data_IF_055273353011
#
_entry.id   IF_055273353011
#
_cell.length_a   1.000
_cell.length_b   1.000
_cell.length_c   1.000
_cell.angle_alpha   90.00
_cell.angle_beta   90.00
_cell.angle_gamma   90.00
#
_symmetry.space_group_name_H-M   'P 1'
#
loop_
_entity.id
_entity.type
_entity.pdbx_description
1 polymer ?
#
# COMPACT_ATOMS: atom_id res chain seq x y z
N UNK A 1 -18.72 6.38 -2.78
CA UNK A 1 -18.98 6.36 -4.05
C UNK A 1 -17.39 5.59 -4.76
N UNK A 2 -18.13 4.46 -5.58
CA UNK A 2 -17.03 3.70 -6.29
C UNK A 2 -18.10 2.83 -7.31
N UNK A 3 -18.69 3.34 -8.07
CA UNK A 3 -19.73 2.59 -9.15
C UNK A 3 -18.92 1.42 -10.23
N UNK A 4 -17.50 1.99 -10.06
CA UNK A 4 -16.98 1.32 -10.74
C UNK A 4 -15.83 0.30 -10.36
N UNK A 5 -15.75 0.17 -9.20
CA UNK A 5 -14.70 -0.21 -7.72
C UNK A 5 -14.09 -1.80 -8.44
N UNK A 6 -15.39 -2.16 -9.05
CA UNK A 6 -15.29 -3.70 -9.60
C UNK A 6 -14.92 -4.13 -10.57
N UNK A 7 -14.54 -2.97 -11.84
CA UNK A 7 -13.66 -3.28 -12.77
C UNK A 7 -12.27 -3.85 -13.05
N UNK A 8 -11.79 -4.88 -13.36
CA UNK A 8 -10.29 -5.21 -13.03
C UNK A 8 -9.29 -3.50 -14.21
N UNK A 9 -7.95 -3.81 -13.09
CA UNK A 9 -7.27 -3.30 -13.68
C UNK A 9 -6.99 -3.49 -14.79
N UNK A 10 -6.41 -4.66 -15.11
CA UNK A 10 -6.36 -5.64 -16.84
C UNK A 10 -7.63 -5.20 -17.46
N UNK A 11 -8.68 -5.45 -16.78
CA UNK A 11 -9.75 -5.22 -18.12
C UNK A 11 -9.59 -3.32 -18.32
N UNK A 12 -9.43 -2.12 -17.40
CA UNK A 12 -9.79 -1.18 -17.97
C UNK A 12 -8.27 -0.78 -18.91
N UNK A 13 -7.10 -1.75 -18.73
CA UNK A 13 -6.16 -1.05 -19.65
C UNK A 13 -6.48 -1.95 -20.88
N UNK A 14 -7.06 -2.76 -21.28
CA UNK A 14 -7.36 -2.87 -22.28
C UNK A 14 -8.37 -1.75 -23.59
N UNK A 15 -9.03 -0.86 -22.57
CA UNK A 15 -9.26 0.28 -23.08
C UNK A 15 -8.08 1.18 -23.46
N UNK A 16 -7.36 1.31 -23.11
CA UNK A 16 -6.02 2.12 -23.40
C UNK A 16 -5.62 2.18 -24.32
N UNK A 17 -5.45 1.05 -25.19
CA UNK A 17 -4.42 0.29 -26.00
C UNK A 17 -2.80 -0.05 -25.69
N UNK A 18 -3.20 -0.63 -24.15
CA UNK A 18 -2.11 -1.15 -24.22
C UNK A 18 -1.11 0.14 -24.05
N UNK A 19 -1.48 1.26 -23.47
CA UNK A 19 -0.95 2.23 -22.67
C UNK A 19 -0.77 2.09 -21.54
N UNK A 20 0.38 2.67 -20.67
CA UNK A 20 0.80 2.01 -19.38
C UNK A 20 -0.45 3.51 -18.86
N UNK A 21 -0.88 3.17 -17.86
CA UNK A 21 -1.89 4.09 -17.11
C UNK A 21 -1.17 4.93 -16.11
N UNK A 22 -0.38 4.26 -15.07
CA UNK A 22 0.06 4.87 -14.01
C UNK A 22 1.29 4.16 -13.95
N UNK A 23 2.40 4.67 -12.66
CA UNK A 23 3.87 4.21 -12.52
C UNK A 23 3.93 4.16 -11.15
N UNK A 24 2.59 4.35 -10.38
CA UNK A 24 2.78 4.79 -8.99
C UNK A 24 1.76 4.17 -8.20
N UNK A 25 1.72 3.67 -7.41
CA UNK A 25 0.41 3.12 -6.60
C UNK A 25 0.43 3.78 -4.93
N UNK A 26 -1.29 4.10 -4.68
CA UNK A 26 -1.29 4.81 -3.07
C UNK A 26 -2.35 3.62 -3.19
N UNK A 27 -2.15 3.33 -1.45
CA UNK A 27 -2.79 2.34 -0.44
C UNK A 27 -3.00 2.92 0.46
N UNK A 28 -4.00 2.82 0.91
CA UNK A 28 -4.68 3.44 2.19
C UNK A 28 -5.02 2.16 2.89
N UNK A 29 -4.62 1.45 4.25
CA UNK A 29 -5.29 0.58 4.97
C UNK A 29 -5.22 0.70 6.27
N UNK A 30 -6.88 0.69 6.34
CA UNK A 30 -7.12 0.73 7.52
C UNK A 30 -8.05 -0.13 8.07
N UNK A 31 -6.58 -0.96 8.95
CA UNK A 31 -7.16 -2.37 10.37
C UNK A 31 -8.47 -1.84 10.67
N UNK A 32 -9.39 -2.73 11.23
CA UNK A 32 -10.51 -3.00 12.49
C UNK A 32 -9.77 -2.73 13.35
N UNK A 33 -10.09 -1.69 14.28
CA UNK A 33 -10.16 -1.53 16.15
C UNK A 33 -9.57 -3.05 16.33
N UNK A 34 -8.95 -3.50 16.96
CA UNK A 34 -7.89 -4.56 17.81
C UNK A 34 -9.06 -4.56 18.48
N UNK A 35 -9.65 -5.89 18.48
CA UNK A 35 -10.60 -6.31 19.41
C UNK A 35 -9.40 -6.73 21.05
N UNK A 36 -9.85 -5.99 22.04
CA UNK A 36 -9.00 -6.68 23.36
C UNK A 36 -8.83 -7.93 23.24
N UNK A 37 -7.67 -8.30 23.67
CA UNK A 37 -7.45 -9.45 23.72
C UNK A 37 -8.73 -10.53 24.28
N UNK A 38 -9.82 -11.52 23.67
CA UNK A 38 -10.46 -12.21 24.29
C UNK A 38 -9.72 -13.57 24.53
N UNK A 39 -8.95 -13.46 26.02
CA UNK A 39 -8.97 -14.70 27.18
C UNK A 39 -7.48 -15.31 26.21
N UNK A 40 -6.20 -14.18 26.53
CA UNK A 40 -5.38 -14.81 26.75
C UNK A 40 -4.59 -15.54 26.07
N UNK A 41 -5.19 -15.67 24.22
CA UNK A 41 -4.84 -15.90 23.06
C UNK A 41 -3.81 -14.93 22.20
N UNK A 42 -2.21 -15.09 22.69
CA UNK A 42 -1.62 -13.85 21.51
C UNK A 42 -1.86 -14.14 20.46
N UNK A 43 -2.81 -13.23 19.38
CA UNK A 43 -2.96 -13.30 18.39
C UNK A 43 -1.52 -13.03 17.34
N UNK A 44 -0.77 -14.07 17.30
CA UNK A 44 0.17 -14.04 16.58
C UNK A 44 0.10 -13.14 15.57
N UNK A 45 0.82 -12.14 15.47
CA UNK A 45 0.90 -11.27 14.34
C UNK A 45 1.94 -11.09 13.52
N UNK A 46 1.83 -12.97 13.22
CA UNK A 46 3.56 -13.31 12.01
C UNK A 46 3.34 -12.51 10.73
N UNK A 47 1.82 -12.45 10.34
CA UNK A 47 1.14 -11.32 8.73
C UNK A 47 2.03 -10.32 9.13
N UNK A 48 2.66 -9.73 9.74
CA UNK A 48 3.32 -8.25 10.31
C UNK A 48 4.48 -8.13 9.68
N UNK A 49 5.44 -9.39 9.67
CA UNK A 49 6.69 -9.51 9.44
C UNK A 49 6.98 -9.78 7.69
N UNK A 50 5.88 -10.34 7.10
CA UNK A 50 6.00 -10.78 5.94
C UNK A 50 5.35 -10.34 5.12
N UNK A 51 4.76 -8.72 5.48
CA UNK A 51 4.38 -7.56 3.79
C UNK A 51 6.02 -7.98 2.92
N UNK A 52 6.34 -8.78 1.98
CA UNK A 52 7.07 -8.95 1.02
C UNK A 52 6.18 -7.41 0.36
N UNK A 53 6.13 -6.34 0.26
CA UNK A 53 5.86 -5.32 -0.89
C UNK A 53 6.07 -5.76 -2.11
N UNK A 54 5.17 -6.06 -2.45
CA UNK A 54 5.47 -6.57 -4.03
C UNK A 54 5.59 -5.58 -4.91
N UNK A 55 7.29 -5.16 -5.33
CA UNK A 55 7.61 -4.23 -5.93
C UNK A 55 6.59 -4.35 -7.63
N UNK A 56 5.33 -3.98 -8.02
CA UNK A 56 4.71 -4.49 -9.18
C UNK A 56 4.93 -2.82 -10.10
N UNK A 57 4.86 -1.68 -9.19
CA UNK A 57 5.03 -0.39 -9.47
C UNK A 57 6.29 0.21 -9.26
N UNK A 58 6.45 1.29 -10.34
CA UNK A 58 7.73 2.07 -10.07
C UNK A 58 8.02 2.87 -8.56
N UNK A 59 7.05 3.10 -7.94
CA UNK A 59 7.36 3.55 -6.22
C UNK A 59 5.34 3.06 -6.04
N UNK A 60 5.31 2.41 -5.26
CA UNK A 60 4.57 2.79 -3.79
C UNK A 60 4.34 3.05 -2.86
N UNK A 61 3.23 3.64 -2.45
CA UNK A 61 2.91 4.21 -1.16
C UNK A 61 1.74 4.04 -0.51
N UNK A 62 2.27 3.36 0.98
CA UNK A 62 1.02 2.37 1.42
C UNK A 62 1.71 3.24 3.22
N UNK A 63 -0.02 3.34 3.00
CA UNK A 63 -0.35 4.32 4.38
C UNK A 63 -1.37 3.36 5.48
N UNK A 64 -0.65 2.99 6.45
CA UNK A 64 -1.86 2.14 7.73
C UNK A 64 -1.89 3.01 8.28
N UNK A 65 -3.14 2.62 9.08
CA UNK A 65 -3.81 3.68 10.60
C UNK A 65 -3.68 2.42 11.30
N UNK A 66 -2.34 1.90 11.93
CA UNK A 66 -2.12 0.54 13.03
C UNK A 66 -2.98 1.01 14.21
N UNK A 67 -3.73 2.12 15.14
CA UNK A 67 -4.69 2.73 15.98
C UNK A 67 -4.82 3.86 15.88
N UNK A 68 -6.31 4.13 15.94
CA UNK A 68 -6.92 5.42 15.51
C UNK A 68 -5.84 6.60 16.60
N UNK A 69 -5.24 6.11 17.44
CA UNK A 69 -4.73 7.13 18.64
C UNK A 69 -3.40 7.61 18.61
N UNK A 70 -2.76 5.86 17.28
CA UNK A 70 -1.20 6.15 17.04
C UNK A 70 -0.59 6.96 15.71
N UNK A 71 -1.54 7.94 15.35
CA UNK A 71 -1.04 8.29 13.98
C UNK A 71 -1.01 7.78 13.14
N UNK A 72 -0.66 7.93 11.93
CA UNK A 72 -0.27 7.14 10.58
C UNK A 72 1.18 6.70 10.58
N UNK A 73 0.92 5.73 9.86
CA UNK A 73 2.36 4.67 9.36
C UNK A 73 2.88 4.82 7.96
N UNK A 74 3.38 5.65 7.20
CA UNK A 74 3.80 5.87 5.96
C UNK A 74 5.00 4.71 5.38
N UNK A 75 4.90 4.12 4.54
CA UNK A 75 5.92 2.91 3.88
C UNK A 75 5.94 3.41 2.39
N UNK A 76 6.85 3.43 1.98
CA UNK A 76 7.52 3.62 0.52
C UNK A 76 8.04 2.04 0.29
N UNK A 77 7.86 1.57 -1.30
CA UNK A 77 8.41 0.68 -2.06
C UNK A 77 8.54 0.88 -2.93
N UNK A 78 9.77 0.86 -4.27
CA UNK A 78 10.02 1.31 -5.37
C UNK A 78 10.94 0.43 -6.07
N UNK A 79 11.01 0.06 -7.29
CA UNK A 79 11.53 -0.86 -7.93
C UNK A 79 13.41 0.04 -8.53
N UNK A 80 14.64 0.09 -7.78
CA UNK A 80 15.10 0.32 -7.90
C UNK A 80 16.20 0.63 -9.38
N UNK A 81 15.68 -0.17 -10.57
CA UNK A 81 16.04 -0.17 -11.78
C UNK A 81 14.93 1.05 -12.43
N UNK A 82 14.07 1.79 -11.84
CA UNK A 82 13.42 2.71 -12.05
C UNK A 82 13.33 3.83 -11.13
N UNK A 83 13.58 3.82 -9.96
CA UNK A 83 13.68 4.70 -9.12
C UNK A 83 14.24 4.66 -8.34
N UNK A 84 15.28 6.02 -7.75
CA UNK A 84 16.55 5.84 -6.59
C UNK A 84 16.05 5.67 -5.55
N UNK A 85 16.64 5.36 -4.43
CA UNK A 85 16.47 5.27 -3.06
C UNK A 85 16.23 7.25 -2.27
N UNK A 86 17.29 7.38 -2.69
CA UNK A 86 17.70 9.16 -2.57
C UNK A 86 15.88 9.66 -3.08
N UNK A 87 15.68 9.66 -4.20
CA UNK A 87 13.82 9.87 -5.04
C UNK A 87 13.17 9.53 -4.19
N UNK A 88 13.31 8.04 -4.06
CA UNK A 88 12.00 7.39 -3.12
C UNK A 88 12.03 8.04 -1.43
N UNK A 89 12.75 8.23 -1.02
CA UNK A 89 12.80 8.90 0.40
C UNK A 89 12.48 11.10 0.37
N UNK A 90 13.24 11.27 -1.18
CA UNK A 90 12.75 12.28 -0.99
C UNK A 90 11.63 12.46 -1.11
N UNK A 91 10.26 11.69 -2.15
CA UNK A 91 9.18 11.47 -2.20
C UNK A 91 8.07 11.32 -0.88
N UNK A 92 8.50 10.46 0.10
CA UNK A 92 8.36 10.11 1.47
C UNK A 92 8.43 11.40 2.36
N UNK A 93 9.30 11.71 2.05
CA UNK A 93 9.52 13.30 3.14
C UNK A 93 8.81 14.25 2.45
N UNK A 94 8.29 14.76 2.08
CA UNK A 94 7.41 15.82 1.00
C UNK A 94 6.12 15.58 1.55
N UNK A 95 5.44 14.35 1.67
CA UNK A 95 4.32 13.87 1.97
C UNK A 95 4.06 13.24 3.35
#
# INVERSE_FOLDING_TARGET
MSAYSHASLGDIAKWTDGQPMFDSLFAFQQWPARRPNVAGVDIIETWKHQTQVAQHYAFEFLVELPRADKGLVVMASFQPDKLSSAQARAILHEF
#
